data_IF_259310986336
#
_entry.id   IF_259310986336
#
_cell.length_a   1.000
_cell.length_b   1.000
_cell.length_c   1.000
_cell.angle_alpha   90.00
_cell.angle_beta   90.00
_cell.angle_gamma   90.00
#
_symmetry.space_group_name_H-M   'P 1'
#
loop_
_entity.id
_entity.type
_entity.pdbx_description
1 polymer ?
#
# COMPACT_ATOMS: atom_id res chain seq x y z
N UNK A 1 8.15 -24.37 -29.62
CA UNK A 1 7.05 -23.28 -29.07
C UNK A 1 5.43 -23.86 -29.78
N UNK A 2 4.45 -24.54 -29.34
CA UNK A 2 3.45 -24.56 -29.70
C UNK A 2 2.90 -23.55 -30.68
N UNK A 3 1.97 -23.67 -31.95
CA UNK A 3 1.28 -22.69 -32.32
C UNK A 3 -0.03 -22.78 -32.29
N UNK A 4 -0.36 -21.73 -32.04
CA UNK A 4 -2.05 -21.90 -32.08
C UNK A 4 -2.73 -20.58 -33.05
N UNK A 5 -4.25 -20.71 -33.30
CA UNK A 5 -4.56 -19.29 -33.96
C UNK A 5 -6.04 -19.24 -33.10
N UNK A 6 -5.92 -17.83 -33.40
CA UNK A 6 -7.26 -17.15 -32.25
C UNK A 6 -8.77 -17.50 -32.97
N UNK A 7 -9.34 -18.00 -32.62
CA UNK A 7 -10.72 -18.87 -32.94
C UNK A 7 -11.80 -17.66 -32.61
N UNK A 8 -11.88 -16.81 -31.27
CA UNK A 8 -12.63 -15.92 -30.96
C UNK A 8 -12.40 -14.73 -30.03
N UNK A 9 -12.63 -13.90 -30.30
CA UNK A 9 -12.49 -12.51 -29.88
C UNK A 9 -13.68 -11.43 -28.74
N UNK A 10 -13.83 -11.82 -27.49
CA UNK A 10 -14.68 -11.06 -27.17
C UNK A 10 -13.86 -10.23 -25.70
N UNK A 11 -13.81 -8.56 -26.13
CA UNK A 11 -13.56 -7.42 -25.80
C UNK A 11 -11.95 -8.22 -25.47
N UNK A 12 -11.79 -7.63 -23.70
CA UNK A 12 -10.40 -8.43 -23.45
C UNK A 12 -10.12 -10.22 -23.47
N UNK A 13 -11.38 -10.75 -23.56
CA UNK A 13 -11.15 -12.15 -23.41
C UNK A 13 -11.19 -12.77 -25.64
N UNK A 14 -10.08 -13.82 -25.12
CA UNK A 14 -9.75 -14.25 -26.21
C UNK A 14 -9.38 -15.81 -26.44
N UNK A 15 -10.43 -16.70 -27.43
CA UNK A 15 -10.20 -17.85 -27.29
C UNK A 15 -9.12 -18.54 -28.18
N UNK A 16 -8.27 -19.33 -28.36
CA UNK A 16 -7.25 -19.91 -29.26
C UNK A 16 -7.29 -21.42 -29.09
N UNK A 17 -7.27 -21.81 -30.47
CA UNK A 17 -7.20 -23.22 -31.09
C UNK A 17 -5.54 -23.01 -30.63
N UNK A 18 -5.19 -24.88 -29.89
CA UNK A 18 -4.20 -25.29 -30.11
C UNK A 18 -4.38 -26.96 -30.89
N UNK A 19 -3.10 -27.90 -30.91
CA UNK A 19 -3.26 -28.88 -31.41
C UNK A 19 -3.89 -29.75 -30.03
N UNK A 20 -4.31 -31.28 -30.10
CA UNK A 20 -4.42 -31.57 -28.75
C UNK A 20 -3.13 -31.92 -27.83
N UNK A 21 -2.36 -32.50 -28.24
CA UNK A 21 -1.34 -32.55 -28.04
C UNK A 21 -0.45 -31.74 -26.97
N UNK A 22 -0.27 -30.39 -27.69
CA UNK A 22 0.07 -29.01 -27.30
C UNK A 22 -0.69 -28.05 -27.03
N UNK A 23 -1.70 -28.18 -25.77
CA UNK A 23 -2.45 -27.60 -25.35
C UNK A 23 -1.87 -26.56 -23.88
N UNK A 24 -1.65 -25.45 -23.98
CA UNK A 24 -1.29 -24.25 -22.92
C UNK A 24 -1.52 -24.71 -21.69
N UNK A 25 -1.18 -24.76 -20.52
CA UNK A 25 -1.35 -24.59 -19.08
C UNK A 25 -1.79 -23.99 -18.78
N UNK A 26 -2.91 -23.39 -17.79
CA UNK A 26 -3.23 -22.58 -16.89
C UNK A 26 -1.84 -21.46 -16.86
N UNK A 27 -2.52 -20.37 -16.95
CA UNK A 27 -1.07 -18.83 -16.35
C UNK A 27 0.14 -18.93 -17.72
N UNK A 28 -0.19 -20.07 -18.94
CA UNK A 28 1.31 -19.86 -19.81
C UNK A 28 0.81 -18.50 -20.58
N UNK A 29 2.02 -17.93 -20.56
CA UNK A 29 2.00 -16.68 -21.30
C UNK A 29 1.91 -16.95 -22.94
N UNK A 30 0.85 -16.92 -23.55
CA UNK A 30 0.52 -16.49 -25.54
C UNK A 30 1.56 -15.49 -26.18
N UNK A 31 2.19 -15.35 -26.71
CA UNK A 31 2.28 -13.71 -27.71
C UNK A 31 1.58 -14.49 -29.05
N UNK A 32 0.46 -13.34 -29.55
CA UNK A 32 0.57 -13.03 -30.52
C UNK A 32 1.48 -13.18 -31.60
N UNK A 33 1.74 -13.53 -33.19
CA UNK A 33 3.28 -13.42 -33.33
C UNK A 33 3.31 -13.00 -35.21
N UNK A 34 1.56 -12.74 -35.42
CA UNK A 34 1.25 -11.85 -36.79
C UNK A 34 0.50 -10.94 -36.74
N UNK A 35 0.15 -10.26 -37.34
CA UNK A 35 -0.81 -9.13 -38.03
C UNK A 35 -0.18 -7.82 -37.10
N UNK A 36 -1.49 -6.93 -37.16
CA UNK A 36 -0.86 -5.31 -36.56
C UNK A 36 -0.68 -5.44 -35.02
N UNK A 37 -1.24 -6.46 -34.46
CA UNK A 37 -1.23 -6.54 -33.33
C UNK A 37 0.05 -7.95 -32.15
N UNK A 38 1.28 -8.29 -33.73
CA UNK A 38 2.20 -9.07 -33.17
C UNK A 38 3.31 -8.47 -31.79
N UNK A 39 3.22 -9.03 -31.34
CA UNK A 39 3.66 -9.16 -29.67
C UNK A 39 2.50 -8.74 -28.86
N UNK A 40 1.20 -8.36 -29.05
CA UNK A 40 0.16 -8.85 -27.51
C UNK A 40 0.32 -10.28 -26.66
N UNK A 41 0.51 -9.82 -25.74
CA UNK A 41 0.72 -10.84 -24.71
C UNK A 41 -1.24 -11.18 -23.87
N UNK A 42 -1.09 -13.07 -24.40
CA UNK A 42 -2.42 -13.30 -23.72
C UNK A 42 -1.74 -14.47 -22.25
N UNK A 43 -3.06 -14.23 -21.54
CA UNK A 43 -2.78 -15.23 -20.12
C UNK A 43 -3.28 -15.96 -20.27
N UNK A 44 -3.53 -17.77 -19.87
CA UNK A 44 -4.50 -18.98 -20.11
C UNK A 44 -5.10 -18.62 -19.07
N UNK A 45 -6.20 -18.25 -19.09
CA UNK A 45 -7.45 -19.14 -17.90
C UNK A 45 -8.21 -19.75 -17.59
N UNK A 46 -8.65 -20.50 -18.95
CA UNK A 46 -9.16 -21.88 -18.70
C UNK A 46 -9.07 -22.43 -20.13
N UNK A 47 -9.13 -23.78 -19.96
CA UNK A 47 -8.69 -25.13 -21.44
C UNK A 47 -10.78 -25.47 -21.18
N UNK A 48 -10.62 -25.36 -22.38
CA UNK A 48 -12.12 -25.33 -22.97
C UNK A 48 -12.64 -26.88 -23.33
N UNK A 49 -11.45 -27.42 -23.60
CA UNK A 49 -11.48 -28.82 -24.18
C UNK A 49 -11.20 -28.77 -25.79
N UNK A 50 -11.07 -29.67 -26.26
CA UNK A 50 -10.59 -29.96 -27.98
C UNK A 50 -9.77 -28.91 -28.02
N UNK A 51 -8.63 -28.14 -27.64
CA UNK A 51 -7.49 -28.18 -27.75
C UNK A 51 -7.80 -26.40 -27.74
N UNK A 52 -9.15 -26.05 -27.45
CA UNK A 52 -9.36 -24.39 -26.82
C UNK A 52 -8.99 -24.23 -25.61
N UNK A 53 -8.52 -22.77 -25.76
CA UNK A 53 -7.86 -22.32 -24.20
C UNK A 53 -8.52 -20.80 -24.16
N UNK A 54 -8.88 -20.72 -23.08
CA UNK A 54 -9.56 -18.73 -23.13
C UNK A 54 -8.04 -18.17 -22.18
N UNK A 55 -8.03 -17.61 -22.88
CA UNK A 55 -7.11 -16.25 -22.45
C UNK A 55 -7.83 -14.69 -21.94
N UNK A 56 -6.79 -14.05 -21.01
CA UNK A 56 -7.27 -12.43 -21.32
C UNK A 56 -5.85 -11.93 -21.75
N UNK A 57 -5.99 -10.85 -22.20
CA UNK A 57 -5.29 -9.98 -22.83
C UNK A 57 -4.46 -8.66 -22.34
N UNK A 58 -3.18 -8.69 -22.29
CA UNK A 58 -2.62 -7.42 -21.47
C UNK A 58 -2.53 -6.33 -22.28
N UNK A 59 -3.05 -6.26 -22.87
CA UNK A 59 -3.09 -5.25 -23.83
C UNK A 59 -4.74 -4.77 -24.46
N UNK A 60 -4.41 -3.98 -25.38
CA UNK A 60 -5.34 -3.63 -26.59
C UNK A 60 -5.61 -4.48 -27.66
N UNK A 61 -6.69 -5.55 -27.55
CA UNK A 61 -7.46 -6.32 -28.46
C UNK A 61 -7.94 -5.81 -30.09
N UNK A 62 -7.97 -4.59 -30.02
CA UNK A 62 -8.41 -3.52 -30.82
C UNK A 62 -7.96 -3.86 -32.46
N UNK A 63 -8.25 -4.48 -33.40
CA UNK A 63 -7.31 -5.34 -34.86
C UNK A 63 -7.10 -6.69 -34.52
N UNK A 64 -7.09 -7.21 -33.54
CA UNK A 64 -7.04 -8.47 -33.36
C UNK A 64 -7.96 -9.27 -34.31
N UNK A 65 -7.53 -10.41 -35.02
CA UNK A 65 -8.51 -11.10 -35.88
C UNK A 65 -8.45 -12.58 -36.10
N UNK A 66 -9.45 -12.55 -36.44
CA UNK A 66 -9.58 -14.37 -35.77
C UNK A 66 -8.89 -15.29 -36.98
N UNK A 67 -8.20 -15.78 -37.06
CA UNK A 67 -6.82 -16.70 -37.47
C UNK A 67 -5.67 -16.38 -37.22
N UNK A 68 -5.63 -15.08 -36.43
CA UNK A 68 -3.97 -14.63 -36.04
C UNK A 68 -3.19 -15.75 -35.65
N UNK A 69 -1.64 -15.97 -35.83
CA UNK A 69 -1.27 -16.89 -34.73
C UNK A 69 -0.43 -16.51 -33.83
N UNK A 70 -0.68 -17.54 -32.56
CA UNK A 70 -0.52 -17.55 -31.27
C UNK A 70 0.35 -18.40 -31.34
N UNK A 71 1.98 -17.81 -30.44
CA UNK A 71 2.78 -18.65 -29.56
C UNK A 71 2.77 -19.04 -28.22
N UNK A 72 2.69 -20.14 -28.02
CA UNK A 72 3.18 -20.55 -26.40
C UNK A 72 4.48 -20.47 -25.87
N UNK A 73 4.49 -19.44 -25.38
CA UNK A 73 5.65 -19.17 -24.35
C UNK A 73 6.04 -20.87 -23.66
N UNK A 74 5.20 -21.71 -23.17
CA UNK A 74 5.66 -22.52 -22.21
C UNK A 74 5.33 -22.30 -20.88
N UNK A 75 5.84 -21.22 -20.61
CA UNK A 75 5.67 -20.85 -18.98
C UNK A 75 5.16 -19.28 -18.62
N UNK A 76 4.33 -18.99 -17.83
CA UNK A 76 3.86 -18.08 -16.98
C UNK A 76 4.16 -16.49 -17.26
N UNK A 77 3.84 -15.48 -17.48
CA UNK A 77 4.56 -13.88 -17.42
C UNK A 77 5.43 -13.97 -16.32
N UNK A 78 6.70 -13.74 -17.13
CA UNK A 78 8.07 -12.77 -16.23
C UNK A 78 8.29 -11.38 -16.47
N UNK A 79 8.39 -11.56 -15.31
CA UNK A 79 9.19 -9.67 -15.10
C UNK A 79 10.67 -9.60 -14.58
N UNK A 80 11.16 -8.66 -14.64
CA UNK A 80 12.38 -8.03 -14.40
C UNK A 80 12.47 -7.95 -12.70
N UNK A 81 13.36 -8.50 -12.44
CA UNK A 81 13.81 -8.13 -11.08
C UNK A 81 14.97 -7.90 -10.40
N UNK A 82 15.07 -7.10 -8.95
CA UNK A 82 16.34 -6.44 -8.24
C UNK A 82 16.50 -5.36 -8.98
N UNK A 83 17.84 -5.01 -8.81
CA UNK A 83 18.44 -3.39 -8.26
C UNK A 83 17.94 -2.70 -10.05
N UNK A 84 18.11 -3.56 -10.64
CA UNK A 84 17.90 -2.50 -12.30
C UNK A 84 16.40 -2.22 -12.59
N UNK A 85 15.56 -2.32 -11.89
CA UNK A 85 13.77 -1.92 -11.31
C UNK A 85 13.94 -0.86 -10.87
N UNK A 86 14.80 -0.02 -9.92
CA UNK A 86 14.62 0.62 -9.20
C UNK A 86 14.91 2.04 -9.84
N UNK A 87 13.96 3.04 -9.19
CA UNK A 87 13.86 4.42 -10.14
C UNK A 87 13.36 4.32 -11.38
N UNK A 88 12.66 3.12 -11.86
CA UNK A 88 12.21 2.50 -13.06
C UNK A 88 10.42 2.65 -12.70
N UNK A 89 9.60 3.36 -13.58
CA UNK A 89 8.71 3.15 -14.25
C UNK A 89 8.24 1.67 -15.39
N UNK A 90 7.37 0.89 -14.92
CA UNK A 90 7.15 -0.62 -15.65
C UNK A 90 5.86 -0.16 -16.07
N UNK A 91 5.40 -1.31 -17.20
CA UNK A 91 3.82 -1.91 -17.12
C UNK A 91 3.76 -3.52 -16.52
N UNK A 92 2.70 -3.92 -16.60
CA UNK A 92 2.44 -5.20 -15.92
C UNK A 92 3.45 -6.30 -16.41
N UNK A 93 4.03 -5.89 -17.92
CA UNK A 93 4.67 -7.21 -18.39
C UNK A 93 6.29 -6.66 -17.51
N UNK A 94 6.46 -5.73 -17.25
CA UNK A 94 8.07 -5.51 -16.48
C UNK A 94 8.62 -4.42 -17.94
N UNK A 95 8.19 -3.68 -18.98
CA UNK A 95 8.56 -3.11 -19.96
C UNK A 95 8.44 -1.75 -19.51
N UNK A 96 9.76 -0.99 -19.71
CA UNK A 96 10.43 0.77 -19.36
C UNK A 96 9.16 1.28 -20.22
N UNK A 97 7.92 2.23 -19.32
CA UNK A 97 7.02 3.29 -19.70
C UNK A 97 7.79 4.85 -19.16
N UNK A 98 8.67 4.79 -18.54
CA UNK A 98 9.70 5.84 -18.34
C UNK A 98 10.44 7.03 -19.28
N UNK A 99 10.37 6.37 -20.62
CA UNK A 99 11.56 6.61 -21.58
C UNK A 99 13.40 6.94 -21.58
N UNK A 100 13.28 5.94 -20.42
CA UNK A 100 14.60 6.02 -19.88
C UNK A 100 15.48 4.77 -20.45
N UNK A 101 15.49 4.16 -21.57
CA UNK A 101 15.97 2.99 -21.60
C UNK A 101 15.18 1.90 -21.67
N UNK A 102 15.98 0.26 -21.89
CA UNK A 102 15.78 -0.95 -21.77
C UNK A 102 16.00 -0.82 -19.90
N UNK A 103 15.02 -1.67 -19.46
CA UNK A 103 15.58 -2.04 -18.20
C UNK A 103 16.94 -3.16 -18.38
N UNK A 104 17.94 -3.09 -17.54
CA UNK A 104 19.05 -4.09 -17.75
C UNK A 104 18.45 -5.36 -17.47
N UNK A 105 19.64 -6.34 -18.54
CA UNK A 105 19.34 -7.89 -18.08
C UNK A 105 19.98 -8.35 -17.34
N UNK A 106 18.80 -8.24 -16.20
CA UNK A 106 18.89 -9.29 -15.09
C UNK A 106 18.14 -10.25 -15.08
N UNK A 107 17.75 -10.86 -14.00
CA UNK A 107 16.42 -11.76 -13.80
C UNK A 107 15.40 -11.73 -13.80
N UNK A 108 14.84 -12.95 -14.39
CA UNK A 108 13.83 -12.55 -14.78
C UNK A 108 12.67 -13.72 -13.40
N UNK A 109 11.83 -13.17 -13.23
CA UNK A 109 10.65 -14.16 -12.22
C UNK A 109 9.56 -14.12 -12.51
N UNK A 110 8.74 -15.27 -12.63
CA UNK A 110 7.44 -15.59 -12.75
C UNK A 110 6.00 -14.69 -11.62
N UNK A 111 5.62 -13.95 -12.26
CA UNK A 111 4.30 -13.31 -11.29
C UNK A 111 3.55 -13.99 -10.48
N UNK A 112 3.53 -15.28 -10.86
CA UNK A 112 2.85 -16.36 -10.12
C UNK A 112 3.58 -17.27 -9.45
N UNK A 113 4.07 -16.74 -8.05
CA UNK A 113 4.66 -17.51 -7.45
C UNK A 113 3.76 -17.91 -6.26
N UNK A 114 4.35 -19.29 -5.75
CA UNK A 114 3.74 -19.81 -4.15
C UNK A 114 4.00 -18.54 -2.82
N UNK A 115 3.29 -18.75 -2.05
CA UNK A 115 3.80 -18.18 -1.11
C UNK A 115 4.72 -18.65 -0.07
N UNK A 116 5.48 -18.11 0.82
CA UNK A 116 6.61 -18.84 1.69
C UNK A 116 6.03 -19.59 2.15
N UNK A 117 6.67 -21.26 2.41
CA UNK A 117 6.34 -22.57 2.71
C UNK A 117 6.29 -21.62 4.38
N UNK A 118 5.45 -22.46 5.31
CA UNK A 118 5.27 -22.02 6.65
C UNK A 118 6.57 -22.24 7.32
N UNK A 119 7.84 -23.29 6.55
CA UNK A 119 8.93 -23.67 7.72
C UNK A 119 10.09 -22.22 7.27
N UNK A 120 9.63 -21.48 6.16
CA UNK A 120 10.17 -20.95 5.77
C UNK A 120 10.14 -18.94 6.35
N UNK A 121 8.59 -18.76 6.84
CA UNK A 121 8.24 -17.32 7.24
C UNK A 121 8.78 -17.58 8.82
N UNK A 122 9.06 -16.12 8.81
CA UNK A 122 9.36 -16.03 10.36
C UNK A 122 8.50 -15.39 11.65
N UNK A 123 8.92 -16.43 12.64
CA UNK A 123 7.78 -16.05 13.65
C UNK A 123 8.26 -14.43 14.27
N UNK A 124 7.89 -13.83 13.44
CA UNK A 124 7.99 -12.52 13.64
C UNK A 124 7.55 -11.64 14.19
N UNK A 125 6.83 -10.91 15.80
CA UNK A 125 6.75 -10.41 16.20
C UNK A 125 7.39 -8.47 16.45
N UNK A 126 8.73 -8.88 15.30
CA UNK A 126 9.43 -7.47 15.19
C UNK A 126 8.49 -6.30 14.81
N UNK A 127 8.55 -5.06 15.30
CA UNK A 127 7.65 -4.08 15.03
C UNK A 127 8.88 -3.60 13.76
N UNK A 128 8.08 -2.66 13.01
CA UNK A 128 8.71 -1.74 11.56
C UNK A 128 8.91 -0.60 12.26
N UNK A 129 10.07 0.07 12.56
CA UNK A 129 9.90 1.69 13.33
C UNK A 129 10.11 2.30 12.07
N UNK A 130 9.02 3.32 12.04
CA UNK A 130 8.86 4.32 10.59
C UNK A 130 9.23 5.84 11.15
N UNK A 131 9.64 5.89 12.10
CA UNK A 131 9.80 7.54 12.58
C UNK A 131 8.94 8.35 12.22
N UNK A 132 7.76 8.39 12.31
CA UNK A 132 6.23 8.57 12.67
C UNK A 132 5.93 8.61 13.84
N UNK A 133 5.40 9.15 14.60
CA UNK A 133 5.11 9.24 15.96
C UNK A 133 4.01 8.51 16.14
N UNK A 134 2.57 9.25 15.13
CA UNK A 134 1.57 8.64 15.77
C UNK A 134 1.24 7.44 15.20
N UNK A 135 2.20 6.88 14.35
CA UNK A 135 2.03 5.85 13.35
C UNK A 135 2.62 4.23 14.82
N UNK A 136 3.84 4.98 14.92
CA UNK A 136 4.78 3.88 15.86
C UNK A 136 3.92 3.80 17.49
N UNK A 137 3.65 5.29 17.93
CA UNK A 137 2.58 5.10 19.03
C UNK A 137 1.31 3.99 18.98
N UNK A 138 0.80 4.93 18.33
CA UNK A 138 -1.25 3.94 18.61
C UNK A 138 -0.98 3.23 17.22
N UNK A 139 -0.78 2.73 15.97
CA UNK A 139 -1.12 1.88 14.96
C UNK A 139 0.68 1.37 14.76
N UNK A 140 1.00 0.66 15.55
CA UNK A 140 2.43 0.39 15.41
C UNK A 140 2.50 -1.07 13.96
N UNK A 141 3.17 -0.90 13.16
CA UNK A 141 3.69 -1.69 12.13
C UNK A 141 4.16 -3.15 12.37
N UNK A 142 4.06 -4.23 11.79
CA UNK A 142 4.84 -5.19 11.98
C UNK A 142 5.55 -5.61 10.81
N UNK A 143 6.73 -5.99 11.17
CA UNK A 143 7.50 -6.61 10.03
C UNK A 143 6.80 -7.60 9.30
N UNK A 144 6.73 -7.38 7.95
CA UNK A 144 6.05 -8.65 7.05
C UNK A 144 4.72 -8.27 7.44
N UNK A 145 3.78 -7.55 8.32
CA UNK A 145 2.45 -6.94 8.31
C UNK A 145 1.71 -6.13 7.03
N UNK A 146 0.23 -6.03 7.34
CA UNK A 146 -0.36 -5.72 6.23
C UNK A 146 -1.83 -4.72 6.74
N UNK A 147 -0.98 -3.36 6.44
CA UNK A 147 -1.59 -2.17 6.91
C UNK A 147 -2.41 -1.83 5.23
N UNK A 148 -3.50 -1.25 5.99
CA UNK A 148 -4.29 -0.79 5.40
C UNK A 148 -4.49 0.96 5.36
N UNK A 149 -4.65 1.71 4.58
CA UNK A 149 -4.33 3.01 4.77
C UNK A 149 -5.37 3.52 4.17
N UNK A 150 -6.99 4.02 4.99
CA UNK A 150 -7.50 4.78 4.45
C UNK A 150 -7.61 6.53 4.64
N UNK A 151 -8.29 7.17 3.94
CA UNK A 151 -8.23 8.41 3.45
C UNK A 151 -8.95 9.14 2.16
N UNK A 152 -9.81 10.22 2.15
CA UNK A 152 -10.15 10.97 1.18
C UNK A 152 -9.01 11.55 0.34
N UNK A 153 -9.52 12.54 -0.48
CA UNK A 153 -8.31 13.29 -1.29
C UNK A 153 -7.89 14.47 -0.17
N UNK A 154 -7.03 14.98 -0.54
CA UNK A 154 -5.88 16.40 0.04
C UNK A 154 -5.79 15.77 1.82
N UNK A 155 -5.53 14.63 1.90
CA UNK A 155 -5.35 14.36 3.22
C UNK A 155 -4.21 13.78 3.90
N UNK A 156 -3.01 13.87 2.68
CA UNK A 156 -1.68 13.44 2.60
C UNK A 156 -1.22 12.00 2.37
N UNK A 157 -1.97 11.56 1.68
CA UNK A 157 -1.67 10.12 1.31
C UNK A 157 -0.20 9.90 0.30
N UNK A 158 -0.36 10.34 -0.24
CA UNK A 158 1.04 10.68 -1.04
C UNK A 158 2.06 10.84 -0.65
N UNK A 159 2.15 11.98 0.78
CA UNK A 159 2.95 12.29 1.10
C UNK A 159 3.56 11.33 2.40
N UNK A 160 2.55 10.77 2.96
CA UNK A 160 2.35 9.49 3.66
C UNK A 160 3.56 8.37 3.42
N UNK A 161 2.67 8.03 2.55
CA UNK A 161 4.08 7.47 1.32
C UNK A 161 5.40 7.82 1.06
N UNK A 162 5.50 8.50 0.54
CA UNK A 162 7.07 9.11 0.61
C UNK A 162 7.80 9.33 1.69
N UNK A 163 7.06 9.38 2.39
CA UNK A 163 7.85 9.85 3.93
C UNK A 163 8.66 8.01 4.55
N UNK A 164 7.46 7.33 4.66
CA UNK A 164 7.92 5.76 4.60
C UNK A 164 8.88 5.58 3.73
N UNK A 165 8.87 5.71 2.36
CA UNK A 165 9.81 5.12 1.38
C UNK A 165 11.31 5.73 1.70
N UNK A 166 11.34 6.99 2.14
CA UNK A 166 12.89 7.85 2.78
C UNK A 166 13.08 7.03 3.91
N UNK A 167 12.06 6.69 4.67
CA UNK A 167 12.45 6.41 6.43
C UNK A 167 13.03 4.95 5.70
N UNK A 168 12.45 4.02 5.27
CA UNK A 168 12.65 2.73 5.06
C UNK A 168 14.06 2.78 4.27
N UNK A 169 14.21 3.62 3.41
CA UNK A 169 15.84 3.85 2.50
C UNK A 169 16.29 4.14 3.87
N UNK A 170 16.77 5.18 4.03
CA UNK A 170 17.54 5.89 5.21
C UNK A 170 17.87 5.20 6.32
N UNK A 171 17.14 4.80 6.80
CA UNK A 171 17.37 4.55 8.27
C UNK A 171 17.23 2.91 8.45
N UNK A 172 16.33 2.05 7.55
CA UNK A 172 16.16 0.37 7.31
C UNK A 172 17.39 0.17 6.30
N UNK A 173 17.94 0.77 5.21
CA UNK A 173 18.19 0.15 4.16
C UNK A 173 18.08 -1.04 3.15
N UNK A 174 16.47 -0.56 3.14
CA UNK A 174 15.53 -0.85 2.36
C UNK A 174 15.06 -0.53 1.24
N UNK A 175 14.22 -1.21 0.65
CA UNK A 175 13.75 -0.77 -0.96
C UNK A 175 11.90 -0.87 -0.84
N UNK A 176 11.49 0.14 -2.06
CA UNK A 176 10.30 -0.01 -1.96
C UNK A 176 10.02 -0.03 -2.81
N UNK A 177 8.57 -0.73 -3.37
CA UNK A 177 7.83 -1.10 -4.85
C UNK A 177 6.67 -0.43 -4.69
N UNK A 178 6.07 0.51 -5.60
CA UNK A 178 4.89 0.76 -5.62
C UNK A 178 4.38 0.27 -7.51
N UNK A 179 2.80 -0.49 -6.56
CA UNK A 179 2.20 -1.06 -7.50
C UNK A 179 1.01 0.47 -7.78
N UNK A 180 0.56 0.89 -9.02
CA UNK A 180 -0.27 1.39 -9.26
C UNK A 180 -1.55 0.95 -9.82
N UNK A 181 -2.70 0.18 -9.18
CA UNK A 181 -3.89 -0.38 -10.00
C UNK A 181 -4.93 0.68 -9.80
N UNK A 182 -5.18 1.00 -11.59
CA UNK A 182 -6.08 1.40 -11.53
C UNK A 182 -6.28 2.92 -11.31
N UNK A 183 -4.92 3.32 -11.34
CA UNK A 183 -4.70 5.07 -11.07
C UNK A 183 -5.18 5.45 -12.19
N UNK A 184 -4.74 6.84 -11.81
CA UNK A 184 -5.03 7.90 -13.59
C UNK A 184 -3.98 8.03 -13.97
N UNK A 185 -2.94 8.10 -14.90
CA UNK A 185 -2.33 8.62 -15.71
C UNK A 185 -1.49 9.61 -14.82
N UNK A 186 -2.50 11.10 -14.85
CA UNK A 186 -1.89 11.87 -14.32
C UNK A 186 -1.43 11.87 -13.18
N UNK A 187 -2.42 11.22 -11.89
CA UNK A 187 -1.91 10.48 -10.45
C UNK A 187 -0.51 10.41 -10.58
N UNK A 188 -0.05 9.00 -10.86
CA UNK A 188 0.89 8.13 -11.37
C UNK A 188 2.37 9.20 -11.65
N UNK A 189 1.78 9.94 -12.80
CA UNK A 189 2.61 11.18 -13.12
C UNK A 189 3.21 12.51 -12.60
N UNK A 190 2.55 12.62 -11.67
CA UNK A 190 2.74 13.74 -10.57
C UNK A 190 3.27 12.65 -9.72
N UNK A 191 3.33 11.37 -8.73
CA UNK A 191 4.02 11.12 -7.89
C UNK A 191 4.86 10.47 -8.82
N UNK A 192 5.57 10.21 -9.70
CA UNK A 192 6.84 9.94 -10.14
C UNK A 192 7.80 11.35 -10.13
N UNK A 193 7.05 12.35 -10.70
CA UNK A 193 8.18 13.58 -10.34
C UNK A 193 8.14 14.32 -8.82
N UNK A 194 7.47 13.86 -7.65
CA UNK A 194 7.32 14.06 -7.05
C UNK A 194 8.58 13.49 -5.83
N UNK A 195 8.46 11.90 -6.14
CA UNK A 195 9.71 11.00 -5.88
C UNK A 195 10.68 11.64 -5.89
N UNK A 196 10.53 11.86 -7.30
CA UNK A 196 11.85 12.92 -8.00
C UNK A 196 12.49 13.81 -7.39
N UNK A 197 11.62 14.74 -6.96
CA UNK A 197 11.91 16.28 -6.24
C UNK A 197 12.42 15.83 -4.96
N UNK A 198 11.82 14.91 -4.47
CA UNK A 198 11.91 14.61 -3.15
C UNK A 198 13.09 13.50 -2.22
N UNK A 199 13.82 13.29 -3.85
CA UNK A 199 15.28 12.69 -3.97
C UNK A 199 14.77 10.84 -3.48
N UNK A 200 13.57 10.25 -3.88
CA UNK A 200 13.39 8.91 -3.26
C UNK A 200 13.43 8.20 -4.05
N UNK A 201 13.23 8.74 -5.74
CA UNK A 201 13.19 7.51 -6.58
C UNK A 201 14.21 6.49 -6.66
N UNK A 202 14.99 6.96 -6.48
CA UNK A 202 16.22 5.71 -7.05
C UNK A 202 15.90 4.59 -5.67
N UNK A 203 15.29 4.96 -4.63
CA UNK A 203 14.77 4.01 -3.90
C UNK A 203 13.64 2.92 -3.50
N UNK A 204 13.03 3.33 -5.42
CA UNK A 204 11.41 2.42 -5.66
C UNK A 204 11.32 1.87 -6.84
N UNK A 205 10.99 0.49 -6.90
CA UNK A 205 10.26 0.59 -8.71
C UNK A 205 8.48 0.85 -8.26
N UNK A 206 9.26 1.59 -9.59
CA UNK A 206 7.36 1.77 -9.62
C UNK A 206 6.58 0.57 -11.12
N UNK A 207 5.34 0.20 -11.17
CA UNK A 207 4.59 -0.27 -12.09
C UNK A 207 3.36 -0.31 -11.53
N UNK A 208 3.28 0.35 -12.99
CA UNK A 208 1.22 1.02 -13.30
C UNK A 208 0.59 0.01 -14.48
N UNK A 209 -0.72 -0.19 -13.78
CA UNK A 209 -1.65 -0.87 -14.92
C UNK A 209 -3.05 -0.14 -14.51
N UNK A 210 -2.82 1.20 -15.75
CA UNK A 210 -3.80 2.57 -15.40
C UNK A 210 -5.14 2.29 -15.68
N UNK A 211 -6.00 3.36 -15.13
CA UNK A 211 -7.25 3.20 -15.36
C UNK A 211 -8.29 2.96 -16.81
N UNK A 212 -7.20 2.96 -17.63
CA UNK A 212 -7.66 3.36 -19.08
C UNK A 212 -7.19 1.36 -19.95
N UNK A 213 -6.01 0.98 -18.96
CA UNK A 213 -5.43 -0.15 -19.35
C UNK A 213 -6.84 -1.14 -19.67
N UNK A 214 -6.61 -2.14 -20.51
CA UNK A 214 -7.31 -3.95 -20.54
C UNK A 214 -7.50 -4.19 -18.75
N UNK A 215 -8.39 -4.82 -18.18
CA UNK A 215 -9.00 -5.62 -16.78
C UNK A 215 -7.81 -6.13 -16.54
N UNK A 216 -7.06 -7.36 -17.61
CA UNK A 216 -6.20 -8.29 -17.01
C UNK A 216 -4.74 -7.72 -16.86
N UNK A 217 -4.48 -6.20 -17.45
CA UNK A 217 -3.07 -5.44 -17.28
C UNK A 217 -3.48 -4.95 -15.41
N UNK A 218 -4.63 -4.44 -15.17
CA UNK A 218 -5.08 -4.29 -13.88
C UNK A 218 -4.92 -5.27 -13.05
N UNK A 219 -5.50 -6.51 -13.58
CA UNK A 219 -5.37 -7.16 -12.42
C UNK A 219 -3.88 -8.14 -11.80
N UNK A 220 -3.33 -7.68 -13.01
CA UNK A 220 -1.58 -8.42 -12.86
C UNK A 220 -0.85 -8.07 -12.63
N UNK A 221 -0.90 -6.50 -12.52
CA UNK A 221 0.07 -5.27 -12.06
C UNK A 221 0.46 -5.24 -11.05
N UNK A 222 -0.63 -5.60 -9.39
CA UNK A 222 -0.13 -6.09 -8.63
C UNK A 222 0.49 -7.21 -8.08
N UNK A 223 0.46 -8.47 -9.00
CA UNK A 223 1.39 -9.28 -8.72
C UNK A 223 3.18 -8.92 -9.54
N UNK A 224 2.70 -7.96 -10.60
CA UNK A 224 4.38 -7.88 -10.99
C UNK A 224 4.92 -6.68 -10.08
N UNK A 225 4.17 -6.21 -9.46
CA UNK A 225 4.88 -5.39 -8.15
C UNK A 225 5.20 -7.08 -7.27
N UNK A 226 4.45 -7.34 -6.60
CA UNK A 226 5.04 -8.02 -5.56
C UNK A 226 6.04 -8.91 -5.53
N UNK A 227 6.32 -9.47 -6.88
CA UNK A 227 7.29 -10.08 -7.68
C UNK A 227 9.24 -9.75 -6.67
N UNK A 228 8.57 -8.60 -8.23
CA UNK A 228 10.01 -7.03 -7.81
C UNK A 228 9.95 -7.27 -6.21
N UNK A 229 8.84 -7.19 -5.52
CA UNK A 229 9.34 -6.78 -3.86
C UNK A 229 9.99 -8.18 -3.08
N UNK A 230 9.43 -9.51 -3.94
CA UNK A 230 9.70 -10.94 -3.12
C UNK A 230 11.39 -10.48 -3.47
N UNK A 231 11.93 -10.31 -4.56
CA UNK A 231 13.28 -10.46 -5.23
C UNK A 231 14.13 -9.74 -3.90
N UNK A 232 14.01 -8.55 -3.51
CA UNK A 232 14.19 -7.69 -2.39
C UNK A 232 14.33 -8.49 -0.99
N UNK A 233 13.33 -8.77 -0.85
CA UNK A 233 12.97 -9.81 0.24
C UNK A 233 13.83 -10.99 0.26
N UNK A 234 13.87 -11.52 -0.49
CA UNK A 234 14.55 -12.83 -0.64
C UNK A 234 16.08 -12.48 -0.38
N UNK A 235 16.88 -11.18 -0.94
CA UNK A 235 18.10 -10.78 -0.87
C UNK A 235 18.41 -10.14 0.59
N UNK A 236 17.44 -10.17 1.62
CA UNK A 236 17.52 -10.39 3.07
C UNK A 236 17.25 -8.30 3.33
N UNK A 237 16.31 -8.61 2.15
CA UNK A 237 16.02 -6.43 2.96
C UNK A 237 14.66 -6.34 3.76
N UNK A 238 14.50 -5.45 4.35
CA UNK A 238 13.26 -4.77 4.40
C UNK A 238 12.65 -4.28 3.48
N UNK A 239 11.37 -4.83 2.59
CA UNK A 239 10.81 -3.97 1.91
C UNK A 239 9.35 -3.26 2.45
N UNK A 240 8.74 -2.23 1.81
CA UNK A 240 7.48 -1.68 1.76
C UNK A 240 7.27 -1.83 0.07
N UNK A 241 6.06 -2.46 0.62
CA UNK A 241 5.36 -3.13 -0.91
C UNK A 241 3.81 -2.00 -0.95
N UNK A 242 3.62 -1.17 -2.04
CA UNK A 242 2.61 -0.21 -1.55
C UNK A 242 1.43 -0.55 -2.57
N UNK A 243 0.39 -0.45 -3.05
CA UNK A 243 -1.04 -1.03 -3.46
C UNK A 243 -1.76 0.11 -3.76
N UNK A 244 -2.01 0.78 -4.46
CA UNK A 244 -2.75 1.68 -4.74
C UNK A 244 -3.59 1.90 -6.29
N UNK A 245 -4.70 1.16 -6.17
CA UNK A 245 -5.54 0.74 -4.99
C UNK A 245 -6.07 -0.28 -4.69
N UNK A 246 -6.07 -1.39 -3.48
CA UNK A 246 -6.41 -2.70 -3.60
C UNK A 246 -8.23 -3.22 -3.86
N UNK A 247 -8.89 -1.95 -3.67
CA UNK A 247 -10.21 -2.16 -4.01
C UNK A 247 -10.20 -1.94 -5.78
N UNK A 248 -9.38 -1.51 -6.67
CA UNK A 248 -9.34 -1.69 -8.03
C UNK A 248 -8.73 -3.03 -8.69
N UNK A 249 -7.98 -3.80 -7.79
CA UNK A 249 -7.74 -4.83 -8.18
C UNK A 249 -8.65 -5.84 -7.86
N UNK A 250 -9.65 -6.13 -7.17
CA UNK A 250 -10.56 -6.49 -6.67
C UNK A 250 -11.71 -5.93 -7.79
N UNK A 251 -12.53 -4.76 -8.32
CA UNK A 251 -12.54 -4.53 -9.68
C UNK A 251 -12.50 -5.25 -11.28
N UNK A 252 -10.92 -4.73 -11.10
CA UNK A 252 -10.41 -5.77 -12.47
C UNK A 252 -10.58 -7.02 -12.15
N UNK A 253 -10.84 -7.92 -11.12
CA UNK A 253 -10.97 -9.47 -10.98
C UNK A 253 -12.12 -9.69 -11.41
N UNK A 254 -13.23 -9.22 -11.15
CA UNK A 254 -14.99 -8.70 -11.43
C UNK A 254 -15.20 -8.67 -12.91
N UNK A 255 -14.38 -7.64 -13.80
CA UNK A 255 -14.80 -7.28 -15.14
C UNK A 255 -14.13 -9.00 -15.97
N UNK A 256 -12.71 -9.45 -15.12
CA UNK A 256 -12.10 -10.48 -15.70
C UNK A 256 -13.22 -12.08 -15.46
N UNK A 257 -13.80 -12.16 -14.32
CA UNK A 257 -14.38 -13.09 -14.52
C UNK A 257 -15.83 -12.63 -14.97
N UNK A 258 -16.32 -11.88 -14.63
CA UNK A 258 -17.87 -11.78 -15.87
C UNK A 258 -17.23 -12.04 -17.91
N UNK A 259 -15.95 -11.77 -17.64
CA UNK A 259 -15.77 -11.85 -19.60
C UNK A 259 -15.66 -13.11 -19.57
N UNK A 260 -15.36 -14.01 -18.50
CA UNK A 260 -15.15 -15.60 -18.80
C UNK A 260 -16.13 -15.90 -18.52
N UNK A 261 -17.23 -15.29 -18.30
CA UNK A 261 -18.44 -16.39 -18.13
C UNK A 261 -18.68 -16.61 -16.86
N UNK A 262 -18.03 -16.46 -15.72
CA UNK A 262 -18.78 -17.08 -14.07
C UNK A 262 -19.58 -16.61 -14.15
N UNK A 263 -20.10 -17.22 -12.92
CA UNK A 263 -21.68 -16.39 -12.14
C UNK A 263 -21.57 -15.76 -10.97
N UNK A 264 -21.90 -14.77 -10.97
CA UNK A 264 -21.38 -13.52 -10.27
C UNK A 264 -21.71 -14.49 -9.00
N UNK A 265 -20.97 -13.88 -7.75
CA UNK A 265 -21.65 -14.25 -6.14
C UNK A 265 -22.13 -12.94 -5.85
N UNK A 266 -22.42 -12.58 -4.14
CA UNK A 266 -23.22 -11.22 -3.82
C UNK A 266 -22.16 -10.52 -4.20
N UNK A 267 -24.04 -9.24 -4.53
CA UNK A 267 -23.10 -7.94 -4.91
C UNK A 267 -22.75 -7.98 -6.29
N UNK A 268 -22.52 -8.68 -7.03
CA UNK A 268 -22.04 -8.90 -8.63
C UNK A 268 -20.65 -9.16 -8.80
N UNK A 269 -19.80 -9.50 -7.32
CA UNK A 269 -18.56 -10.22 -7.02
C UNK A 269 -17.95 -11.34 -7.69
N UNK A 270 -17.11 -11.55 -8.22
CA UNK A 270 -16.20 -12.58 -8.71
C UNK A 270 -16.76 -13.52 -7.54
N UNK A 271 -16.71 -15.16 -7.81
CA UNK A 271 -17.06 -16.24 -6.72
C UNK A 271 -15.70 -16.55 -6.56
N UNK A 272 -14.63 -15.88 -7.20
CA UNK A 272 -13.15 -16.04 -6.29
C UNK A 272 -12.58 -15.30 -5.69
N UNK A 273 -13.23 -14.13 -5.26
CA UNK A 273 -13.23 -12.91 -4.79
C UNK A 273 -11.80 -13.11 -3.37
N UNK A 274 -12.28 -14.23 -2.90
CA UNK A 274 -11.77 -14.27 -1.58
C UNK A 274 -10.58 -15.40 -1.83
N UNK A 275 -10.30 -16.06 -2.73
CA UNK A 275 -9.28 -16.78 -3.39
C UNK A 275 -8.20 -15.50 -3.88
N UNK A 276 -8.44 -15.04 -4.92
CA UNK A 276 -7.46 -13.88 -5.56
C UNK A 276 -7.14 -13.29 -4.76
N UNK A 277 -7.64 -12.76 -3.25
CA UNK A 277 -7.27 -11.93 -2.40
C UNK A 277 -6.25 -12.33 -1.50
N UNK A 278 -6.56 -13.61 -1.12
CA UNK A 278 -5.73 -14.33 -0.69
C UNK A 278 -4.73 -14.71 -1.17
N UNK A 279 -4.34 -14.90 -2.39
CA UNK A 279 -3.58 -15.52 -3.38
C UNK A 279 -2.49 -14.57 -3.46
N UNK A 280 -2.72 -13.28 -3.48
CA UNK A 280 -2.09 -12.15 -3.30
C UNK A 280 -1.23 -11.61 -1.80
N UNK A 281 -1.93 -11.83 -1.10
CA UNK A 281 -1.79 -11.19 0.42
C UNK A 281 -1.06 -11.74 1.35
N UNK A 282 -1.17 -13.94 1.07
CA UNK A 282 -0.19 -14.72 1.88
C UNK A 282 1.13 -14.41 1.15
N UNK A 283 1.42 -14.02 0.14
CA UNK A 283 2.82 -13.55 0.06
C UNK A 283 3.59 -12.69 0.21
N UNK A 284 2.95 -11.91 0.76
CA UNK A 284 3.19 -10.20 1.36
C UNK A 284 3.61 -11.17 3.02
N UNK A 285 4.70 -11.35 2.95
CA UNK A 285 5.08 -11.78 4.52
C UNK A 285 6.11 -11.89 4.96
N UNK A 286 7.20 -11.98 6.02
CA UNK A 286 8.29 -12.39 6.57
C UNK A 286 9.27 -13.58 6.42
N UNK A 287 10.03 -13.76 5.53
CA UNK A 287 10.75 -15.00 5.80
C UNK A 287 11.88 -15.06 6.56
N UNK A 288 12.87 -16.10 6.67
CA UNK A 288 13.78 -15.83 8.00
C UNK A 288 14.89 -15.06 7.14
N UNK A 289 14.71 -14.73 5.88
CA UNK A 289 16.06 -13.84 4.97
C UNK A 289 15.34 -12.56 5.26
N UNK A 290 14.28 -11.92 4.80
CA UNK A 290 14.05 -10.47 4.92
C UNK A 290 12.31 -10.39 5.20
N UNK A 291 11.91 -9.23 5.03
CA UNK A 291 10.84 -8.69 5.16
C UNK A 291 9.83 -7.86 3.80
N UNK A 292 8.65 -8.29 3.60
CA UNK A 292 7.40 -7.57 2.82
C UNK A 292 6.51 -6.87 4.22
N UNK A 293 6.64 -5.38 4.07
CA UNK A 293 5.31 -4.80 4.41
C UNK A 293 4.59 -4.15 3.85
N UNK A 294 3.48 -4.21 3.29
CA UNK A 294 1.95 -4.02 2.70
C UNK A 294 1.75 -2.65 3.03
N UNK A 295 1.26 -1.81 2.44
CA UNK A 295 0.54 -0.42 2.65
C UNK A 295 -0.31 -0.29 1.32
N UNK A 296 -1.64 -0.69 1.81
CA UNK A 296 -2.58 -1.03 0.70
C UNK A 296 -3.50 -0.08 1.12
N UNK A 297 -3.76 1.07 -0.26
CA UNK A 297 -4.77 1.97 -0.36
C UNK A 297 -6.25 1.41 -0.31
N UNK A 298 -7.16 1.84 0.44
CA UNK A 298 -7.93 0.85 0.50
C UNK A 298 -9.41 2.15 0.72
N UNK A 299 -10.29 1.77 -0.83
CA UNK A 299 -11.20 2.39 -0.88
C UNK A 299 -13.24 1.78 -0.24
N UNK A 300 -13.73 2.02 0.42
CA UNK A 300 -14.71 1.41 1.07
C UNK A 300 -16.16 2.67 0.11
N UNK A 301 -16.88 1.78 -0.76
CA UNK A 301 -17.78 1.67 -1.57
C UNK A 301 -18.85 2.18 -0.76
N UNK A 302 -19.47 3.49 -1.05
CA UNK A 302 -20.72 4.22 -0.28
C UNK A 302 -19.93 4.12 1.58
N UNK A 303 -18.87 4.22 1.95
CA UNK A 303 -18.81 4.12 3.22
C UNK A 303 -19.23 2.65 3.75
N UNK A 304 -19.61 1.67 3.17
CA UNK A 304 -20.17 0.70 3.73
C UNK A 304 -18.86 -0.65 3.62
N UNK A 305 -18.82 -0.71 5.07
CA UNK A 305 -17.66 -1.82 5.24
C UNK A 305 -18.34 -3.60 5.52
N UNK A 306 -19.64 -3.45 5.16
CA UNK A 306 -20.13 -4.78 4.96
C UNK A 306 -20.09 -5.30 3.07
N UNK A 307 -19.89 -4.36 2.34
CA UNK A 307 -19.32 -4.55 1.34
C UNK A 307 -18.14 -5.91 1.25
N UNK A 308 -18.97 -6.98 0.22
CA UNK A 308 -17.73 -8.08 -0.08
C UNK A 308 -15.86 -7.79 -0.20
N UNK A 309 -15.80 -6.70 -1.26
CA UNK A 309 -14.51 -6.20 -1.30
C UNK A 309 -13.85 -5.58 -0.18
N UNK A 310 -14.00 -4.34 0.49
CA UNK A 310 -13.43 -3.97 1.67
C UNK A 310 -13.60 -5.25 3.03
N UNK A 311 -14.50 -5.87 2.89
CA UNK A 311 -14.95 -6.67 3.72
C UNK A 311 -14.24 -7.93 4.27
N UNK A 312 -13.72 -8.40 3.14
CA UNK A 312 -12.64 -9.18 2.20
C UNK A 312 -11.11 -9.00 2.52
N UNK A 313 -10.84 -7.58 2.22
CA UNK A 313 -9.55 -6.95 2.40
C UNK A 313 -9.17 -6.93 3.66
N UNK A 314 -10.11 -6.38 4.76
CA UNK A 314 -10.04 -6.55 6.25
C UNK A 314 -9.65 -7.29 7.11
N UNK A 315 -10.06 -8.89 6.46
CA UNK A 315 -10.04 -10.38 7.22
C UNK A 315 -8.02 -10.30 6.81
N UNK A 316 -6.75 -9.80 5.96
CA UNK A 316 -6.08 -9.49 5.97
C UNK A 316 -5.00 -8.94 6.75
N UNK A 317 -6.02 -7.79 7.16
CA UNK A 317 -4.75 -6.44 7.87
C UNK A 317 -4.66 -6.61 8.86
N UNK A 318 -3.70 -6.14 9.53
CA UNK A 318 -3.15 -5.89 10.42
C UNK A 318 -3.09 -4.62 11.38
N UNK A 319 -2.81 -3.69 10.18
CA UNK A 319 -3.25 -2.69 11.17
C UNK A 319 -3.75 -1.80 9.79
N UNK A 320 -4.56 -0.48 11.18
CA UNK A 320 -5.15 0.06 9.68
C UNK A 320 -4.82 1.74 10.32
N UNK A 321 -4.36 2.55 9.13
CA UNK A 321 -4.12 4.24 9.16
C UNK A 321 -5.26 4.73 8.55
N UNK A 322 -6.11 5.73 9.40
CA UNK A 322 -6.68 6.63 8.81
C UNK A 322 -6.64 7.83 8.98
N UNK A 323 -6.55 8.63 7.50
CA UNK A 323 -6.49 10.31 7.11
C UNK A 323 -7.79 10.66 7.77
N UNK A 324 -7.68 12.02 8.01
CA UNK A 324 -8.68 12.20 8.66
C UNK A 324 -8.58 13.59 8.29
N UNK A 325 -9.78 14.45 7.17
CA UNK A 325 -9.92 15.64 6.95
C UNK A 325 -10.23 16.61 8.13
N UNK A 326 -10.73 16.72 9.45
CA UNK A 326 -10.55 17.18 10.41
C UNK A 326 -9.51 17.22 11.21
N UNK A 327 -8.40 16.39 11.34
CA UNK A 327 -7.36 16.69 11.51
C UNK A 327 -6.24 17.42 10.80
N UNK A 328 -6.77 17.05 9.51
CA UNK A 328 -6.08 18.04 8.24
C UNK A 328 -6.28 19.78 8.33
N UNK A 329 -7.22 19.92 8.57
CA UNK A 329 -8.52 21.12 8.98
C UNK A 329 -7.84 22.02 10.26
N UNK A 330 -7.16 21.06 11.08
CA UNK A 330 -7.09 22.24 12.14
C UNK A 330 -5.53 22.30 12.02
N UNK A 331 -4.83 21.94 10.60
CA UNK A 331 -3.01 21.89 10.40
C UNK A 331 -2.17 20.76 11.23
N UNK A 332 -2.83 19.52 11.84
CA UNK A 332 -1.80 18.82 11.88
C UNK A 332 -1.68 17.83 10.74
N UNK A 333 -0.56 18.07 10.52
CA UNK A 333 -0.07 16.87 9.74
C UNK A 333 1.25 16.00 10.57
N UNK A 334 1.27 14.76 10.26
CA UNK A 334 0.70 14.04 9.24
C UNK A 334 -1.15 13.93 9.78
N UNK A 335 -2.17 13.87 8.91
CA UNK A 335 -3.46 14.07 9.11
C UNK A 335 -3.44 12.85 9.92
N UNK A 336 -3.36 11.95 10.64
CA UNK A 336 -3.67 10.40 10.97
C UNK A 336 -4.63 11.11 12.37
N UNK A 337 -5.49 9.58 12.46
CA UNK A 337 -6.46 9.87 13.21
C UNK A 337 -5.94 8.75 14.55
N UNK A 338 -5.61 9.41 15.31
CA UNK A 338 -5.25 8.00 16.65
C UNK A 338 -6.32 7.46 17.19
N UNK A 339 -7.38 7.54 17.07
CA UNK A 339 -8.46 7.22 17.44
C UNK A 339 -9.49 5.87 16.46
N UNK A 340 -9.48 6.53 15.73
CA UNK A 340 -9.96 5.24 14.54
C UNK A 340 -8.37 4.54 13.48
N UNK A 341 -7.49 4.69 14.08
CA UNK A 341 -6.45 3.93 13.49
C UNK A 341 -6.16 2.90 14.53
N UNK A 342 -6.15 1.79 14.21
CA UNK A 342 -6.18 0.58 14.63
C UNK A 342 -4.43 -0.31 14.77
N UNK A 343 -4.26 -1.27 15.48
CA UNK A 343 -2.67 -2.38 14.81
C UNK A 343 -3.01 -3.34 16.27
N UNK A 344 -2.68 -4.30 15.48
CA UNK A 344 -2.77 -5.54 16.14
C UNK A 344 -1.90 -5.87 17.12
N UNK A 345 -0.96 -4.75 16.61
CA UNK A 345 0.42 -5.44 17.64
C UNK A 345 0.58 -4.35 18.66
N UNK A 346 -0.63 -3.35 19.07
CA UNK A 346 -0.72 -2.88 20.00
C UNK A 346 -1.64 -3.34 21.49
N UNK A 347 -0.37 -4.15 21.63
CA UNK A 347 -0.88 -5.18 23.08
C UNK A 347 0.60 -5.25 24.07
N UNK A 348 -0.16 -5.30 25.01
CA UNK A 348 1.60 -5.38 25.69
C UNK A 348 2.50 -6.50 25.99
N UNK A 349 2.16 -7.31 25.56
CA UNK A 349 2.72 -8.96 24.93
C UNK A 349 3.74 -8.46 24.14
N UNK A 350 3.37 -7.79 22.91
CA UNK A 350 4.31 -7.65 21.45
C UNK A 350 5.39 -6.10 21.84
N UNK A 351 4.67 -4.89 22.47
CA UNK A 351 5.10 -3.77 22.54
C UNK A 351 5.70 -3.61 23.84
N UNK A 352 5.79 -4.31 24.72
CA UNK A 352 5.66 -3.64 26.34
C UNK A 352 4.97 -3.08 26.95
N UNK A 353 4.67 -3.01 27.99
CA UNK A 353 3.95 -2.26 29.02
C UNK A 353 3.70 -0.82 28.95
N UNK A 354 5.18 -0.13 28.85
CA UNK A 354 5.16 1.15 28.87
C UNK A 354 4.33 2.13 27.31
N UNK A 355 4.82 1.31 26.29
CA UNK A 355 4.37 1.52 25.29
C UNK A 355 2.92 1.69 25.25
N UNK A 356 2.39 0.24 25.32
CA UNK A 356 0.88 -0.08 25.38
C UNK A 356 -0.07 1.13 26.45
N UNK A 357 0.63 1.52 27.84
CA UNK A 357 -0.34 2.53 28.91
C UNK A 357 0.42 3.59 27.99
N UNK A 358 1.46 4.29 27.65
CA UNK A 358 1.10 5.73 27.24
C UNK A 358 0.16 5.80 25.65
N UNK A 359 0.33 4.40 24.69
CA UNK A 359 -0.58 4.48 23.54
C UNK A 359 -2.26 4.81 24.43
N UNK A 360 -2.46 3.75 24.99
CA UNK A 360 -3.78 3.64 25.81
C UNK A 360 -3.99 5.40 26.08
N UNK A 361 -3.24 5.64 27.08
CA UNK A 361 -2.94 6.99 27.83
C UNK A 361 -3.77 8.11 26.99
N UNK A 362 -2.62 8.06 25.64
CA UNK A 362 -2.77 9.07 24.41
C UNK A 362 -4.55 8.90 23.94
N UNK A 363 -4.71 7.74 24.05
CA UNK A 363 -6.28 7.69 23.25
C UNK A 363 -7.36 7.94 24.21
N UNK A 364 -7.59 7.69 25.68
CA UNK A 364 -8.09 8.07 26.27
C UNK A 364 -8.33 9.14 26.77
N UNK A 365 -7.40 10.65 26.57
CA UNK A 365 -7.10 11.73 26.57
C UNK A 365 -7.96 12.48 25.53
N UNK A 366 -7.56 12.25 24.40
CA UNK A 366 -7.93 12.27 23.47
C UNK A 366 -9.81 12.21 23.00
N UNK A 367 -10.20 10.93 23.42
CA UNK A 367 -11.25 10.72 23.54
C UNK A 367 -12.52 11.33 24.33
N UNK A 368 -11.50 11.94 25.66
CA UNK A 368 -12.40 12.39 26.83
C UNK A 368 -12.15 14.19 26.24
N UNK A 369 -11.49 14.55 25.78
CA UNK A 369 -11.81 15.44 24.92
C UNK A 369 -12.87 15.75 24.02
N UNK A 370 -12.64 14.63 22.84
CA UNK A 370 -13.64 14.49 21.82
C UNK A 370 -15.42 14.95 22.70
N UNK A 371 -15.39 14.07 23.80
CA UNK A 371 -16.68 14.16 24.46
C UNK A 371 -17.04 15.70 24.73
N UNK A 372 -15.73 16.30 25.36
CA UNK A 372 -16.26 17.89 25.89
C UNK A 372 -16.16 18.38 24.89
N UNK A 373 -16.01 18.31 23.39
CA UNK A 373 -16.00 19.38 22.50
C UNK A 373 -17.18 20.02 22.88
N UNK A 374 -18.26 19.36 22.57
CA UNK A 374 -19.89 20.38 22.53
C UNK A 374 -20.24 20.96 23.71
N UNK A 375 -19.40 20.05 24.94
CA UNK A 375 -20.10 21.15 26.37
C UNK A 375 -19.12 22.23 26.34
N UNK A 376 -17.75 22.24 25.55
CA UNK A 376 -17.12 23.59 25.49
C UNK A 376 -17.64 24.64 24.36
N UNK A 377 -18.36 24.21 23.69
CA UNK A 377 -18.44 24.62 22.25
C UNK A 377 -19.87 25.83 22.74
N UNK A 378 -20.29 25.15 23.69
CA UNK A 378 -21.98 25.29 24.28
C UNK A 378 -21.94 26.51 25.61
N UNK A 379 -21.03 25.75 26.57
CA UNK A 379 -21.06 26.68 27.39
C UNK A 379 -19.48 27.21 28.16
N UNK A 380 -18.49 26.67 27.25
CA UNK A 380 -17.18 27.75 27.45
C UNK A 380 -16.49 26.54 28.58
N UNK A 381 -14.76 26.91 28.57
CA UNK A 381 -14.26 26.07 29.34
C UNK A 381 -14.37 25.98 31.18
N UNK A 382 -15.12 27.43 31.24
CA UNK A 382 -15.27 27.43 32.63
C UNK A 382 -16.23 26.85 33.62
N UNK A 383 -16.98 26.43 32.89
CA UNK A 383 -18.03 25.36 33.57
C UNK A 383 -17.56 24.07 33.71
N UNK A 384 -15.93 23.38 33.00
CA UNK A 384 -15.86 22.48 33.16
C UNK A 384 -15.15 22.02 34.72
N UNK A 385 -15.28 20.66 35.24
CA UNK A 385 -14.37 20.31 36.27
C UNK A 385 -12.88 20.89 36.09
N UNK A 386 -11.98 20.73 37.33
CA UNK A 386 -10.53 21.23 37.40
C UNK A 386 -10.14 19.70 36.48
N UNK A 387 -10.52 18.74 36.54
CA UNK A 387 -9.95 17.49 36.24
C UNK A 387 -10.19 17.28 34.67
N UNK A 388 -11.23 17.74 34.25
CA UNK A 388 -11.65 18.15 33.01
C UNK A 388 -11.03 19.29 32.20
N UNK A 389 -10.81 19.54 32.72
CA UNK A 389 -10.29 21.24 32.00
C UNK A 389 -8.43 20.88 32.06
N UNK A 390 -7.79 20.16 32.94
CA UNK A 390 -6.51 19.72 32.57
C UNK A 390 -6.63 18.39 31.90
N UNK A 391 -7.66 17.82 31.85
CA UNK A 391 -7.51 16.97 30.52
C UNK A 391 -7.56 17.57 29.31
N UNK A 392 -8.38 18.55 29.18
CA UNK A 392 -8.28 19.37 27.90
C UNK A 392 -6.80 20.10 27.43
N UNK A 393 -6.30 20.43 28.13
CA UNK A 393 -5.49 21.09 28.55
C UNK A 393 -4.03 20.67 27.57
N UNK A 394 -3.88 18.69 28.17
CA UNK A 394 -2.89 18.02 27.58
C UNK A 394 -3.35 17.63 26.39
N UNK A 395 -4.78 17.18 26.39
CA UNK A 395 -5.44 16.70 24.69
C UNK A 395 -4.72 17.78 23.41
N UNK A 396 -5.02 18.81 23.59
CA UNK A 396 -4.46 20.33 23.16
C UNK A 396 -2.86 20.02 22.74
N UNK A 397 -1.64 19.73 23.91
CA UNK A 397 -0.46 19.47 23.70
C UNK A 397 -0.25 18.00 22.93
N UNK A 398 -1.08 17.39 23.06
CA UNK A 398 -0.98 15.78 22.68
C UNK A 398 -1.26 16.05 21.11
N UNK A 399 -2.68 16.51 21.08
CA UNK A 399 -3.10 16.64 19.43
C UNK A 399 -1.67 17.04 18.41
N UNK A 400 -1.07 18.57 19.39
CA UNK A 400 -0.50 19.59 18.61
C UNK A 400 1.10 18.29 18.56
N UNK A 401 1.70 17.09 19.60
CA UNK A 401 2.83 16.77 19.37
C UNK A 401 2.18 15.79 18.44
N UNK A 402 1.77 15.47 18.31
CA UNK A 402 1.30 14.31 16.92
C UNK A 402 1.43 14.72 15.60
N UNK A 403 1.76 16.14 15.23
CA UNK A 403 2.26 17.04 14.26
C UNK A 403 3.87 16.60 14.39
N UNK A 404 4.12 16.95 13.05
CA UNK A 404 5.40 16.41 12.62
C UNK A 404 6.06 16.54 11.24
N UNK A 405 7.11 17.21 11.46
CA UNK A 405 7.67 17.62 10.26
C UNK A 405 8.20 16.75 9.41
N UNK A 406 7.83 16.55 8.22
CA UNK A 406 7.92 15.69 6.95
C UNK A 406 9.46 16.03 5.81
N UNK A 407 10.48 15.34 5.85
CA UNK A 407 11.47 15.33 5.08
C UNK A 407 11.05 15.50 3.92
N UNK A 408 10.25 14.54 3.29
CA UNK A 408 9.67 15.11 1.87
C UNK A 408 8.82 16.51 1.51
N UNK A 409 8.45 17.11 2.96
CA UNK A 409 8.08 17.98 2.92
C UNK A 409 8.40 19.31 3.27
N UNK A 410 9.74 19.46 3.37
CA UNK A 410 10.75 20.35 3.63
C UNK A 410 10.36 21.32 2.42
N UNK A 411 10.66 21.34 1.37
CA UNK A 411 10.07 22.50 0.10
C UNK A 411 8.90 23.10 0.10
N UNK A 412 8.12 22.53 0.35
CA UNK A 412 6.69 23.18 0.74
C UNK A 412 6.31 23.77 2.09
N UNK A 413 7.43 23.58 3.35
CA UNK A 413 6.79 24.11 4.82
C UNK A 413 8.37 24.82 4.60
N UNK A 414 9.05 24.62 4.89
CA UNK A 414 10.48 25.40 5.24
C UNK A 414 11.11 25.06 6.48
N UNK A 415 10.54 23.99 6.96
CA UNK A 415 10.50 23.62 8.20
C UNK A 415 11.72 22.29 7.94
N UNK A 416 12.98 21.89 8.73
CA UNK A 416 13.46 20.71 8.45
C UNK A 416 12.52 19.04 8.95
N UNK A 417 12.66 18.23 8.38
CA UNK A 417 12.22 16.97 8.06
C UNK A 417 12.49 16.14 9.53
N UNK A 418 11.73 15.44 10.21
CA UNK A 418 12.76 14.87 11.45
C UNK A 418 12.10 13.27 11.46
N UNK A 419 13.19 12.44 11.66
CA UNK A 419 12.53 11.02 12.60
C UNK A 419 12.89 11.03 13.31
N UNK A 420 11.51 10.56 14.27
CA UNK A 420 11.55 10.33 15.84
C UNK A 420 11.52 8.96 16.26
N UNK A 421 12.56 8.68 17.10
CA UNK A 421 12.92 7.26 17.22
C UNK A 421 11.65 7.02 18.41
N UNK A 422 11.22 5.36 18.40
CA UNK A 422 10.20 5.22 18.97
C UNK A 422 10.04 5.40 20.82
N UNK A 423 11.82 5.72 21.11
CA UNK A 423 11.71 5.70 22.77
C UNK A 423 11.38 6.92 22.93
N UNK A 424 12.12 7.73 22.05
CA UNK A 424 11.69 9.27 22.05
C UNK A 424 9.98 9.41 21.96
N UNK A 425 9.39 9.21 21.13
CA UNK A 425 8.37 9.66 21.20
C UNK A 425 7.53 8.71 22.08
N UNK A 426 7.40 7.80 23.41
CA UNK A 426 7.15 7.51 24.42
C UNK A 426 7.19 7.99 25.37
N UNK A 427 8.90 8.35 25.49
CA UNK A 427 9.18 9.45 26.38
C UNK A 427 8.28 10.98 26.33
N UNK A 428 8.20 11.28 25.16
CA UNK A 428 7.33 12.44 24.74
C UNK A 428 6.06 12.59 25.33
N UNK A 429 5.54 11.88 24.95
CA UNK A 429 4.17 12.00 25.64
C UNK A 429 3.60 11.33 26.61
N UNK A 430 4.41 10.39 27.26
CA UNK A 430 4.39 9.71 28.81
C UNK A 430 4.64 11.25 29.88
N UNK A 431 5.56 12.17 29.32
CA UNK A 431 5.51 13.00 29.81
C UNK A 431 4.70 14.34 29.97
N UNK A 432 3.91 14.20 28.70
CA UNK A 432 2.79 15.08 28.36
C UNK A 432 1.69 14.69 29.41
N UNK A 433 1.19 12.98 29.69
CA UNK A 433 0.10 12.15 30.34
C UNK A 433 0.81 12.66 32.24
N UNK A 434 1.98 12.59 32.29
CA UNK A 434 2.15 12.80 33.70
C UNK A 434 2.26 14.50 34.34
N UNK A 435 1.99 15.25 33.39
CA UNK A 435 2.04 16.67 33.79
C UNK A 435 3.26 17.40 33.67
N UNK A 436 4.40 16.68 33.28
CA UNK A 436 5.57 17.37 33.14
C UNK A 436 5.95 18.40 32.25
N UNK A 437 4.77 18.70 31.73
CA UNK A 437 5.17 19.53 30.40
C UNK A 437 3.50 20.74 30.58
N UNK A 438 3.02 20.84 31.79
CA UNK A 438 1.76 21.40 32.18
C UNK A 438 2.17 22.71 32.16
N UNK A 439 3.10 22.97 32.53
CA UNK A 439 3.37 24.52 32.38
C UNK A 439 3.78 25.52 30.61
N UNK A 440 4.22 24.60 29.97
CA UNK A 440 4.63 24.98 28.77
C UNK A 440 3.49 25.11 27.98
N UNK A 441 3.15 26.59 26.57
CA UNK A 441 2.29 26.88 26.07
C UNK A 441 2.18 25.54 24.97
N UNK A 442 1.17 25.32 24.35
CA UNK A 442 0.49 24.32 23.60
C UNK A 442 1.45 24.48 21.86
N UNK A 443 1.38 25.86 21.58
CA UNK A 443 2.13 25.91 20.55
C UNK A 443 3.91 25.28 20.52
N UNK A 444 4.51 25.03 21.92
CA UNK A 444 5.60 24.58 21.62
C UNK A 444 6.01 23.20 21.10
N UNK A 445 4.59 22.70 20.99
CA UNK A 445 4.54 21.21 20.59
C UNK A 445 4.05 21.05 19.29
N UNK A 446 3.50 22.11 18.24
CA UNK A 446 3.50 22.05 17.28
C UNK A 446 4.65 21.84 16.59
N UNK A 447 4.79 20.92 15.17
CA UNK A 447 5.39 20.72 14.46
C UNK A 447 7.09 20.41 14.91
N UNK A 448 7.04 19.55 15.71
CA UNK A 448 8.61 19.36 16.34
C UNK A 448 8.30 17.76 16.19
N UNK A 449 9.87 17.36 16.32
CA UNK A 449 10.74 15.97 16.67
C UNK A 449 10.16 15.26 17.91
N UNK A 450 11.16 15.29 18.30
CA UNK A 450 11.52 15.19 20.09
C UNK A 450 10.49 15.91 20.92
N UNK A 451 10.54 15.53 21.76
CA UNK A 451 9.98 16.62 23.28
C UNK A 451 11.42 17.38 23.80
N UNK A 452 12.66 17.36 23.33
CA UNK A 452 13.27 18.19 23.74
C UNK A 452 13.53 19.21 22.09
N UNK A 453 12.87 19.27 21.52
CA UNK A 453 12.60 20.18 20.73
C UNK A 453 11.81 21.29 20.87
N UNK A 454 10.25 20.26 21.35
CA UNK A 454 9.16 21.50 21.73
C UNK A 454 9.63 21.99 23.27
N UNK A 455 10.52 21.57 23.99
CA UNK A 455 11.27 21.81 25.57
C UNK A 455 12.02 23.34 25.03
N UNK A 456 12.97 23.40 23.84
CA UNK A 456 13.52 24.27 23.39
C UNK A 456 12.96 25.52 22.83
N UNK A 457 11.79 25.03 21.66
CA UNK A 457 10.54 26.34 21.26
C UNK A 457 10.62 26.76 22.49
N UNK A 458 9.47 26.32 23.42
CA UNK A 458 8.70 26.72 24.53
C UNK A 458 9.59 27.85 25.28
N UNK A 459 10.95 27.69 25.10
CA UNK A 459 11.99 28.69 25.62
C UNK A 459 11.60 29.89 24.74
N UNK A 460 11.58 29.89 23.41
CA UNK A 460 11.48 31.00 22.61
C UNK A 460 10.21 31.85 22.37
N UNK A 461 9.02 30.87 22.86
CA UNK A 461 7.56 31.67 23.05
C UNK A 461 7.94 32.43 24.18
#
# INVERSE_FOLDING_TARGET
>A
MSQGKVVQIIGAVVDIDFPQDAVPGIYDALNVTDGDLAGLVLEVQQQLGGGTVRAIALGSTDGLRRGAAVANTGKAIQVPVGKATLGRIMNVLGEPIDEAGPIGEEERWSIHRAAPSYEDQAASNALLETGIKVIDLVCPFAKGGKVGLFGGAGVGKTVNMMELIRNIAIEHSGYSVFAGVGERTREGNDFYHEMKDSNVLDKVSLVYGQMNEPPGNRLRVALTGLTMAEKFRDEGRDVLFFVDNIYRYTLAGTEVSALLGRMPSAVGYQPTLAEEMGALQERITSTKTGSITSIQAVYVPADDLTDPSPATTFSHLDATVVLSRNIASLGIYPAIDPLDSTSRQLDPLVIGKEHYEVARGVQSVLQRYKELKDIIAILGMDELSDEDRTTVYRARKIQRFLSQPFFVAEVFTGSPGKYVPLKETIRGFKGILDGEFDHMPEQAFYMVGSIDEAIEKAKKL
#
